data_IF_271549673820
#
_entry.id   IF_271549673820
#
_cell.length_a   1.000
_cell.length_b   1.000
_cell.length_c   1.000
_cell.angle_alpha   90.00
_cell.angle_beta   90.00
_cell.angle_gamma   90.00
#
_symmetry.space_group_name_H-M   'P 1'
#
loop_
_entity.id
_entity.type
_entity.pdbx_description
1 polymer ?
#
# COMPACT_ATOMS: atom_id res chain seq x y z
N UNK A 1 14.66 -17.59 18.57
CA UNK A 1 14.95 -16.03 18.54
C UNK A 1 14.00 -14.82 17.89
N UNK A 2 13.96 -14.96 16.51
CA UNK A 2 12.94 -14.20 15.51
C UNK A 2 11.34 -14.20 16.25
N UNK A 3 11.40 -15.28 16.57
CA UNK A 3 9.71 -15.54 16.67
C UNK A 3 9.47 -15.21 18.08
N UNK A 4 10.12 -15.68 19.06
CA UNK A 4 10.26 -14.95 20.79
C UNK A 4 10.13 -13.19 20.85
N UNK A 5 11.43 -12.66 19.92
CA UNK A 5 11.56 -11.12 20.10
C UNK A 5 10.10 -10.68 19.23
N UNK A 6 9.44 -10.45 18.06
CA UNK A 6 8.70 -10.51 17.44
C UNK A 6 7.45 -10.73 17.80
N UNK A 7 7.59 -11.87 19.06
CA UNK A 7 5.73 -11.49 20.02
C UNK A 7 5.78 -11.22 21.17
N UNK A 8 7.16 -10.78 21.98
CA UNK A 8 7.56 -9.60 22.65
C UNK A 8 7.17 -8.22 22.11
N UNK A 9 7.51 -8.08 20.88
CA UNK A 9 7.76 -6.35 20.35
C UNK A 9 6.34 -6.38 19.73
N UNK A 10 5.12 -7.11 19.48
CA UNK A 10 4.56 -6.71 18.89
C UNK A 10 3.43 -5.89 19.21
N UNK A 11 3.53 -6.02 20.42
CA UNK A 11 2.13 -4.54 21.40
C UNK A 11 2.94 -3.31 22.15
N UNK A 12 4.33 -3.38 21.46
CA UNK A 12 5.40 -2.28 22.30
C UNK A 12 5.47 -1.12 20.54
N UNK A 13 4.99 -2.09 19.46
CA UNK A 13 5.43 -1.45 17.92
C UNK A 13 3.94 -0.40 17.68
N UNK A 14 4.67 0.88 17.54
CA UNK A 14 3.57 1.71 16.62
C UNK A 14 2.38 0.93 15.56
N UNK A 15 0.89 1.27 15.89
CA UNK A 15 0.28 0.62 14.79
C UNK A 15 0.47 0.87 13.14
N UNK A 16 1.06 2.26 12.86
CA UNK A 16 1.45 3.15 11.96
C UNK A 16 2.95 2.32 11.32
N UNK A 17 4.02 1.82 12.25
CA UNK A 17 4.97 0.99 11.09
C UNK A 17 4.69 -0.46 10.89
N UNK A 18 4.06 0.12 9.15
CA UNK A 18 4.06 -0.82 8.70
C UNK A 18 5.28 -1.82 7.92
N UNK A 19 5.98 -1.59 7.60
CA UNK A 19 7.39 -2.81 6.98
C UNK A 19 7.57 -3.61 8.03
N UNK A 20 7.79 -4.90 6.69
CA UNK A 20 8.51 -6.05 7.61
C UNK A 20 7.36 -6.87 8.99
N UNK A 21 6.15 -6.21 9.01
CA UNK A 21 5.18 -6.52 9.96
C UNK A 21 4.61 -8.06 9.18
N UNK A 22 4.42 -9.27 10.37
CA UNK A 22 3.41 -9.86 10.07
C UNK A 22 1.92 -9.71 9.69
N UNK A 23 1.52 -9.43 8.31
CA UNK A 23 -0.30 -9.29 8.15
C UNK A 23 -0.55 -7.60 7.56
N UNK A 24 0.85 -7.26 7.70
CA UNK A 24 1.11 -5.68 6.91
C UNK A 24 1.58 -5.73 5.96
N UNK A 25 1.23 -4.68 4.97
CA UNK A 25 1.99 -4.29 3.62
C UNK A 25 1.52 -2.83 3.47
N UNK A 26 2.18 -2.73 1.91
CA UNK A 26 1.65 -1.31 1.47
C UNK A 26 0.67 -0.58 1.17
N UNK A 27 -0.37 -1.46 1.19
CA UNK A 27 -1.51 -1.32 0.90
C UNK A 27 -2.01 -0.83 2.28
N UNK A 28 -1.68 -1.64 3.13
CA UNK A 28 -1.98 -1.35 4.74
C UNK A 28 -1.70 0.45 4.46
N UNK A 29 -0.64 0.68 4.72
CA UNK A 29 -0.20 1.89 4.37
C UNK A 29 -0.64 2.99 3.99
N UNK A 30 -0.92 2.73 2.38
CA UNK A 30 -1.22 3.54 1.72
C UNK A 30 -2.93 3.64 1.71
N UNK A 31 -3.53 2.59 1.75
CA UNK A 31 -5.02 3.07 2.40
C UNK A 31 -5.13 3.90 3.53
N UNK A 32 -4.63 3.91 4.79
CA UNK A 32 -4.86 4.94 5.64
C UNK A 32 -4.61 6.67 5.27
N UNK A 33 -3.57 6.57 4.60
CA UNK A 33 -3.53 7.43 4.29
C UNK A 33 -4.51 7.99 2.89
N UNK A 34 -4.69 7.69 1.71
CA UNK A 34 -5.58 7.82 1.02
C UNK A 34 -7.04 8.11 1.50
N UNK A 35 -7.24 7.06 3.02
CA UNK A 35 -8.71 7.26 3.57
C UNK A 35 -8.42 8.31 4.14
N UNK A 36 -7.48 8.74 4.79
CA UNK A 36 -7.85 10.27 5.43
C UNK A 36 -7.99 11.03 4.67
N UNK A 37 -6.70 11.20 3.84
CA UNK A 37 -6.75 12.68 2.75
C UNK A 37 -8.22 12.60 2.06
N UNK A 38 -8.72 11.50 1.23
CA UNK A 38 -10.07 11.48 0.72
C UNK A 38 -11.38 12.25 1.84
N UNK A 39 -11.25 11.63 3.00
CA UNK A 39 -12.43 12.50 4.65
C UNK A 39 -12.03 13.83 4.22
N UNK A 40 -10.61 14.40 4.25
CA UNK A 40 -10.59 15.68 4.15
C UNK A 40 -11.03 16.49 3.65
N UNK A 41 -10.77 16.02 2.11
CA UNK A 41 -11.18 16.43 1.37
C UNK A 41 -12.73 16.90 0.66
N UNK A 42 -13.31 15.74 1.24
CA UNK A 42 -15.10 15.54 1.36
C UNK A 42 -14.90 16.61 2.30
N UNK A 43 -14.38 16.78 3.39
CA UNK A 43 -14.80 18.35 4.45
C UNK A 43 -14.28 19.55 3.52
N UNK A 44 -13.88 19.36 2.68
CA UNK A 44 -13.48 20.58 2.19
C UNK A 44 -12.28 21.46 2.53
N UNK A 45 -11.52 20.32 3.59
CA UNK A 45 -10.24 20.67 4.25
C UNK A 45 -8.93 20.73 2.82
N UNK A 46 -7.77 20.96 3.34
CA UNK A 46 -6.68 20.86 2.26
C UNK A 46 -5.66 19.78 2.96
N UNK A 47 -5.10 19.36 2.31
CA UNK A 47 -3.93 18.05 2.39
C UNK A 47 -2.74 18.24 2.00
N UNK A 48 -1.64 17.88 2.51
CA UNK A 48 -0.29 17.80 1.95
C UNK A 48 0.71 16.59 2.71
N UNK A 49 1.27 16.17 2.33
CA UNK A 49 2.31 15.07 2.31
C UNK A 49 3.87 15.67 1.86
N UNK A 50 4.64 15.08 2.74
CA UNK A 50 6.24 15.03 2.15
C UNK A 50 6.50 13.59 2.48
N UNK A 51 6.83 13.45 1.26
CA UNK A 51 8.13 12.04 0.72
C UNK A 51 9.40 12.41 1.52
N UNK A 52 9.79 11.76 2.29
CA UNK A 52 11.35 11.48 2.55
C UNK A 52 11.98 10.24 2.15
N UNK A 53 13.43 10.63 2.22
CA UNK A 53 13.57 9.02 1.56
C UNK A 53 15.31 9.19 2.67
N UNK A 54 15.76 7.87 2.90
CA UNK A 54 16.83 8.03 3.85
C UNK A 54 18.06 7.46 3.07
N UNK A 55 19.18 7.45 3.00
CA UNK A 55 20.62 6.93 2.10
C UNK A 55 20.81 5.81 3.13
N UNK A 56 21.06 4.79 2.71
CA UNK A 56 21.47 3.69 2.73
C UNK A 56 20.87 2.98 4.61
N UNK A 57 19.64 3.25 5.00
CA UNK A 57 19.19 3.15 6.08
C UNK A 57 19.53 2.23 7.16
N UNK A 58 19.57 0.86 6.74
CA UNK A 58 19.89 -0.17 6.97
C UNK A 58 21.33 -0.40 7.36
N UNK A 59 22.57 -0.14 6.13
CA UNK A 59 24.02 0.12 6.75
C UNK A 59 24.04 1.37 7.62
N UNK A 60 23.58 2.36 7.90
CA UNK A 60 23.44 3.12 8.62
C UNK A 60 23.18 3.02 10.20
N UNK A 61 22.37 2.10 10.70
CA UNK A 61 22.22 1.53 12.26
C UNK A 61 23.14 1.35 13.11
N UNK A 62 23.26 2.54 14.20
CA UNK A 62 24.04 2.22 14.93
C UNK A 62 23.77 1.21 16.04
N UNK A 63 24.73 0.26 16.57
CA UNK A 63 24.64 -0.82 17.49
C UNK A 63 23.96 -0.61 18.44
N UNK A 64 24.95 0.65 19.25
CA UNK A 64 24.97 1.08 20.43
C UNK A 64 23.59 1.79 20.62
N UNK A 65 23.39 2.56 19.81
CA UNK A 65 21.78 3.28 19.74
C UNK A 65 21.16 2.31 20.12
N UNK A 66 21.16 1.07 18.98
CA UNK A 66 19.54 0.01 19.10
C UNK A 66 19.81 -1.17 20.45
N UNK A 67 20.98 -1.12 20.82
CA UNK A 67 20.94 -1.71 21.75
C UNK A 67 20.74 -0.75 23.39
N UNK A 68 20.87 0.51 23.37
CA UNK A 68 20.30 1.12 24.37
C UNK A 68 18.63 0.99 23.93
N UNK A 69 17.94 1.62 22.86
CA UNK A 69 16.60 0.98 22.84
C UNK A 69 16.22 -0.12 22.89
N UNK A 70 16.75 -1.03 22.67
CA UNK A 70 16.42 -2.41 23.18
C UNK A 70 16.21 -2.75 24.66
N UNK A 71 17.38 -2.15 25.22
CA UNK A 71 17.26 -2.10 26.90
C UNK A 71 15.56 -1.53 27.21
N UNK A 72 15.72 -0.15 27.14
CA UNK A 72 14.42 0.52 27.24
C UNK A 72 12.94 -0.35 27.16
N UNK A 73 13.02 -1.20 25.71
CA UNK A 73 12.08 -2.16 25.89
C UNK A 73 12.23 -3.26 26.98
N UNK A 74 12.78 -3.05 27.80
CA UNK A 74 12.94 -4.52 28.60
C UNK A 74 13.64 -5.55 28.15
N UNK A 75 14.57 -5.52 27.18
CA UNK A 75 15.11 -6.81 27.22
C UNK A 75 16.33 -6.68 28.03
N UNK A 76 16.53 -8.26 28.40
CA UNK A 76 17.63 -8.54 29.35
C UNK A 76 18.97 -8.55 29.40
N UNK A 77 20.41 -8.13 30.03
CA UNK A 77 21.21 -7.98 29.82
C UNK A 77 21.94 -9.44 28.70
N UNK A 78 21.21 -10.52 28.87
CA UNK A 78 21.52 -11.92 28.27
C UNK A 78 21.31 -11.67 26.64
N UNK A 79 19.94 -10.99 26.26
CA UNK A 79 19.24 -10.96 25.16
C UNK A 79 19.72 -10.06 24.17
N UNK A 80 20.16 -8.23 25.04
CA UNK A 80 20.78 -7.35 24.81
C UNK A 80 22.36 -7.78 24.35
N UNK A 81 23.05 -8.88 25.36
CA UNK A 81 24.49 -9.37 24.41
C UNK A 81 24.75 -10.21 23.44
N UNK A 82 23.18 -10.82 23.25
CA UNK A 82 23.24 -12.15 22.64
C UNK A 82 22.79 -11.18 20.94
N UNK A 83 22.43 -10.24 20.88
CA UNK A 83 22.08 -9.05 19.43
C UNK A 83 23.44 -8.40 19.06
N UNK A 84 24.01 -7.91 20.52
CA UNK A 84 25.30 -7.52 20.17
C UNK A 84 25.96 -8.32 19.57
N UNK A 85 26.41 -9.14 20.15
CA UNK A 85 27.24 -10.40 19.56
C UNK A 85 26.50 -10.87 18.16
N UNK A 86 25.68 -10.87 17.56
CA UNK A 86 24.68 -11.34 16.37
C UNK A 86 25.54 -9.64 15.73
N UNK A 87 26.12 -8.73 15.75
CA UNK A 87 25.95 -7.77 14.88
C UNK A 87 27.35 -7.33 15.13
N UNK A 88 28.19 -7.63 15.64
CA UNK A 88 29.23 -7.04 15.86
C UNK A 88 31.03 -8.29 15.32
N UNK A 89 31.56 -7.84 15.03
CA UNK A 89 32.80 -8.79 14.67
C UNK A 89 32.69 -9.10 13.48
N UNK A 90 31.63 -8.12 12.33
CA UNK A 90 31.67 -8.80 10.78
C UNK A 90 32.84 -8.27 10.32
N UNK A 91 32.56 -8.41 9.03
CA UNK A 91 33.48 -8.51 8.01
C UNK A 91 33.02 -8.15 6.84
N UNK A 92 33.23 -7.53 5.29
CA UNK A 92 32.39 -7.74 4.08
C UNK A 92 33.31 -7.29 3.20
N UNK A 93 33.92 -7.95 1.74
CA UNK A 93 34.56 -7.69 1.37
C UNK A 93 33.55 -7.81 -0.21
N UNK A 94 34.09 -6.90 -1.23
CA UNK A 94 33.16 -6.95 -2.64
C UNK A 94 34.09 -7.64 -3.36
N UNK A 95 33.26 -8.44 -4.46
CA UNK A 95 33.75 -9.45 -5.31
C UNK A 95 32.84 -8.89 -6.46
N UNK A 96 34.06 -8.66 -7.72
CA UNK A 96 33.59 -8.18 -9.02
C UNK A 96 34.72 -9.24 -9.89
N UNK A 97 33.82 -10.44 -10.76
CA UNK A 97 34.49 -11.39 -11.34
C UNK A 97 35.26 -12.30 -10.59
N UNK A 98 36.28 -12.73 -10.92
CA UNK A 98 37.35 -13.44 -10.08
C UNK A 98 38.09 -12.39 -9.03
N UNK A 99 38.05 -10.89 -8.95
CA UNK A 99 38.75 -10.33 -7.46
C UNK A 99 38.01 -9.63 -6.55
N UNK A 100 38.49 -9.60 -5.54
CA UNK A 100 37.65 -9.27 -4.52
C UNK A 100 38.65 -8.54 -3.89
N UNK A 101 37.55 -7.11 -3.66
CA UNK A 101 38.32 -6.19 -2.24
C UNK A 101 39.28 -6.32 -0.98
N UNK A 102 39.89 -5.74 -0.30
CA UNK A 102 40.20 -6.06 0.84
C UNK A 102 39.56 -6.32 1.76
N UNK A 103 39.31 -7.37 2.97
CA UNK A 103 38.40 -7.04 4.36
C UNK A 103 38.16 -5.63 4.79
N UNK A 104 37.35 -5.27 5.01
CA UNK A 104 36.55 -4.26 6.15
C UNK A 104 35.68 -4.26 6.77
N UNK A 105 35.84 -4.24 7.97
CA UNK A 105 35.23 -4.25 9.11
C UNK A 105 33.76 -3.60 9.61
N UNK A 106 32.91 -4.24 9.49
CA UNK A 106 31.44 -3.56 9.94
C UNK A 106 31.43 -3.20 10.97
N UNK A 107 30.77 -1.72 11.14
CA UNK A 107 30.61 -1.38 12.06
C UNK A 107 29.37 -0.62 12.72
N UNK A 108 28.56 -0.53 12.13
CA UNK A 108 27.09 0.00 12.04
C UNK A 108 26.08 -0.83 10.31
N UNK A 109 25.22 -0.81 11.12
CA UNK A 109 24.12 -1.58 9.94
C UNK A 109 23.70 -2.50 10.45
N UNK A 110 22.60 -3.78 9.98
CA UNK A 110 22.05 -4.94 9.92
C UNK A 110 22.73 -5.49 9.47
N UNK A 111 22.66 -7.06 8.84
CA UNK A 111 23.18 -7.92 7.92
C UNK A 111 21.69 -7.94 6.72
N UNK A 112 22.08 -7.36 5.98
CA UNK A 112 21.11 -7.12 4.69
C UNK A 112 21.16 -9.36 4.15
N UNK A 113 19.67 -9.39 3.79
CA UNK A 113 19.22 -10.10 3.99
C UNK A 113 19.22 -11.46 5.05
N UNK A 114 19.38 -10.96 6.29
CA UNK A 114 19.15 -11.77 7.49
C UNK A 114 17.38 -12.01 7.95
N UNK A 115 17.04 -13.06 8.73
CA UNK A 115 15.68 -12.59 9.16
C UNK A 115 15.65 -11.84 10.30
N UNK A 116 17.12 -11.20 11.05
CA UNK A 116 17.04 -10.15 11.90
C UNK A 116 16.82 -8.81 11.82
N UNK A 117 17.55 -8.57 10.63
CA UNK A 117 18.13 -7.38 10.20
C UNK A 117 16.50 -6.01 10.17
N UNK A 118 15.39 -6.51 9.34
CA UNK A 118 14.05 -6.08 9.22
C UNK A 118 13.96 -6.03 10.48
N UNK A 119 13.20 -6.69 11.45
CA UNK A 119 13.00 -6.61 12.66
C UNK A 119 13.61 -5.44 14.00
N UNK A 120 15.52 -5.97 14.14
CA UNK A 120 16.26 -4.91 14.60
C UNK A 120 15.70 -3.44 13.74
N UNK A 121 15.77 -2.88 12.55
CA UNK A 121 15.21 -1.90 11.76
C UNK A 121 14.04 -0.77 12.35
N UNK A 122 13.13 -2.08 12.31
CA UNK A 122 11.35 -1.45 13.12
C UNK A 122 11.81 -0.80 14.77
N UNK A 123 12.71 -2.00 15.68
CA UNK A 123 12.91 -1.66 17.06
C UNK A 123 13.48 -0.42 16.91
N UNK A 124 14.45 -0.07 15.71
CA UNK A 124 15.34 1.09 16.29
C UNK A 124 14.51 2.35 15.93
N UNK A 125 13.25 2.12 14.57
CA UNK A 125 12.46 3.22 13.80
C UNK A 125 11.19 3.69 14.86
N UNK A 126 10.95 2.54 15.99
CA UNK A 126 9.62 2.53 16.85
C UNK A 126 9.11 3.56 17.15
N UNK A 127 10.49 4.24 17.84
CA UNK A 127 10.33 5.95 18.73
C UNK A 127 10.13 6.94 17.66
N UNK A 128 10.19 7.02 16.62
CA UNK A 128 9.49 8.28 15.56
C UNK A 128 8.19 8.76 15.42
N UNK A 129 7.37 7.29 16.07
CA UNK A 129 5.69 7.86 16.24
C UNK A 129 5.67 8.73 17.30
N UNK A 130 6.90 8.58 18.56
CA UNK A 130 6.58 9.13 19.74
C UNK A 130 7.20 10.77 19.93
N UNK A 131 8.01 10.65 18.44
CA UNK A 131 8.72 12.12 18.08
C UNK A 131 8.09 13.09 17.28
N UNK A 132 7.24 12.56 16.36
CA UNK A 132 6.31 13.21 15.79
C UNK A 132 4.92 13.34 16.01
N UNK A 133 4.51 14.41 15.58
CA UNK A 133 2.85 14.58 16.43
C UNK A 133 2.09 14.97 15.06
N UNK A 134 2.70 14.35 13.48
CA UNK A 134 1.76 14.45 12.44
C UNK A 134 1.55 12.88 12.24
N UNK A 135 0.53 12.56 11.62
CA UNK A 135 -0.23 11.73 10.52
C UNK A 135 1.43 10.92 9.89
N UNK A 136 2.25 9.82 10.07
CA UNK A 136 3.19 9.16 9.05
C UNK A 136 2.84 7.82 8.52
N UNK A 137 2.70 8.17 6.97
CA UNK A 137 3.01 6.79 5.93
C UNK A 137 4.20 6.12 6.39
N UNK A 138 4.32 5.25 6.84
CA UNK A 138 5.49 4.85 7.35
C UNK A 138 5.78 3.23 6.66
N UNK A 139 6.85 3.14 5.78
CA UNK A 139 6.45 2.00 5.16
C UNK A 139 8.63 1.24 5.33
N UNK A 140 9.16 0.79 6.19
CA UNK A 140 10.10 0.04 6.28
C UNK A 140 11.40 2.07 6.77
N UNK A 141 11.76 2.32 5.86
CA UNK A 141 12.77 3.83 5.48
C UNK A 141 12.04 4.25 4.69
N UNK A 142 10.98 4.16 4.07
CA UNK A 142 9.90 5.15 3.77
C UNK A 142 9.31 6.20 4.29
N UNK A 143 9.66 7.31 4.82
CA UNK A 143 8.91 7.76 6.03
C UNK A 143 7.71 9.06 5.19
N UNK A 144 6.59 9.13 5.43
CA UNK A 144 5.56 10.17 4.65
C UNK A 144 5.22 10.70 5.86
N UNK A 145 5.28 12.04 6.61
CA UNK A 145 4.25 12.69 6.75
C UNK A 145 3.72 13.60 6.45
N UNK A 146 2.56 13.43 6.58
CA UNK A 146 1.11 14.24 6.04
C UNK A 146 0.45 14.65 6.75
N UNK A 147 -0.48 15.73 6.73
CA UNK A 147 -1.49 16.31 7.62
C UNK A 147 -2.53 17.06 6.71
N UNK A 148 -3.90 18.06 7.51
CA UNK A 148 -4.79 18.05 6.74
C UNK A 148 -5.52 18.97 7.89
N UNK A 149 -5.33 20.20 7.09
CA UNK A 149 -5.71 21.20 7.76
C UNK A 149 -7.17 22.37 6.94
N UNK A 150 -7.58 23.38 7.25
CA UNK A 150 -8.88 23.90 6.72
C UNK A 150 -7.79 24.60 5.29
N UNK A 151 -6.75 25.21 5.24
CA UNK A 151 -5.83 26.14 4.57
C UNK A 151 -4.91 25.78 3.81
N UNK A 152 -4.54 26.09 3.08
CA UNK A 152 -2.21 25.89 2.84
C UNK A 152 -1.83 26.17 3.44
N UNK A 153 -1.43 27.70 4.15
CA UNK A 153 -0.62 28.36 4.70
C UNK A 153 -0.57 27.05 6.06
N UNK A 154 -1.54 26.46 6.91
CA UNK A 154 -1.64 25.96 7.91
C UNK A 154 -1.06 24.66 7.75
N UNK A 155 -1.50 24.24 6.51
CA UNK A 155 -0.87 22.76 6.09
C UNK A 155 0.83 22.79 5.96
N UNK A 156 0.82 24.17 4.70
CA UNK A 156 2.55 24.35 5.29
C UNK A 156 3.28 24.17 6.37
N UNK A 157 2.74 25.21 7.59
CA UNK A 157 3.71 25.03 8.40
C UNK A 157 3.24 24.37 9.41
N UNK A 158 2.35 23.41 9.43
CA UNK A 158 2.31 22.20 9.95
C UNK A 158 3.34 20.72 9.03
N UNK A 159 3.62 20.95 7.96
CA UNK A 159 4.85 20.17 7.75
C UNK A 159 5.49 20.60 7.82
N UNK A 160 6.34 21.78 7.56
CA UNK A 160 7.50 22.65 7.92
C UNK A 160 8.01 22.33 9.06
N UNK A 161 7.35 22.53 10.23
CA UNK A 161 7.34 22.31 11.28
C UNK A 161 7.51 20.39 11.95
N UNK A 162 7.09 19.54 11.25
CA UNK A 162 7.33 18.00 11.58
C UNK A 162 8.88 17.65 10.73
N UNK A 163 8.84 18.14 9.83
CA UNK A 163 9.77 18.02 8.77
C UNK A 163 11.76 18.68 9.51
N UNK A 164 11.64 18.99 10.16
CA UNK A 164 12.35 19.78 11.32
C UNK A 164 12.68 18.63 12.57
N UNK A 165 11.36 18.35 12.92
CA UNK A 165 11.56 17.21 14.09
C UNK A 165 12.01 15.63 13.24
N UNK A 166 11.48 15.53 12.23
CA UNK A 166 12.18 14.51 11.65
C UNK A 166 13.47 14.58 11.22
N UNK A 167 14.29 15.83 10.53
CA UNK A 167 15.44 15.63 10.36
C UNK A 167 16.39 15.25 11.59
N UNK A 168 15.56 16.07 13.05
CA UNK A 168 16.39 15.79 14.07
C UNK A 168 16.39 14.52 14.83
N UNK A 169 15.13 14.04 14.82
CA UNK A 169 15.54 12.13 14.78
C UNK A 169 16.22 11.26 13.98
N UNK A 170 16.46 11.83 12.68
CA UNK A 170 17.13 11.27 12.14
C UNK A 170 18.76 11.61 12.41
N UNK A 171 18.95 12.65 12.59
CA UNK A 171 20.31 13.15 12.99
C UNK A 171 21.02 12.06 14.45
N UNK A 172 19.61 12.83 15.45
CA UNK A 172 19.93 12.01 16.55
C UNK A 172 20.13 10.27 16.29
N UNK A 173 19.61 9.44 15.66
CA UNK A 173 19.79 8.45 14.94
C UNK A 173 20.93 8.09 14.52
N UNK A 174 21.98 8.71 13.98
CA UNK A 174 23.14 8.59 13.20
C UNK A 174 22.71 8.47 11.68
N UNK A 175 21.26 8.55 11.42
CA UNK A 175 20.95 8.54 10.00
C UNK A 175 21.34 9.47 8.87
N UNK A 176 20.84 9.40 7.69
CA UNK A 176 21.02 10.15 6.59
C UNK A 176 19.92 10.88 6.12
N UNK A 177 19.55 11.53 6.15
CA UNK A 177 18.64 12.06 4.98
C UNK A 177 19.24 12.16 3.87
N UNK A 178 18.06 12.17 2.21
CA UNK A 178 18.69 12.24 0.93
C UNK A 178 17.88 13.65 0.86
N UNK A 179 17.96 14.59 1.18
CA UNK A 179 16.81 15.76 0.16
C UNK A 179 16.55 15.81 -1.22
N UNK A 180 17.60 15.75 -2.14
CA UNK A 180 17.26 15.56 -3.21
C UNK A 180 15.76 14.71 -3.71
N UNK A 181 15.65 13.50 -3.06
CA UNK A 181 14.85 12.89 -3.31
C UNK A 181 13.19 13.32 -2.19
N UNK A 182 13.15 14.06 -1.99
CA UNK A 182 12.30 14.66 -1.22
C UNK A 182 11.35 15.29 -2.46
N UNK A 183 10.25 14.85 -1.56
CA UNK A 183 9.16 15.85 -2.71
C UNK A 183 7.60 15.86 -2.04
N UNK A 184 6.86 17.45 -2.31
CA UNK A 184 6.09 17.83 -1.87
C UNK A 184 4.67 17.69 -2.55
N UNK A 185 3.61 16.97 -2.12
CA UNK A 185 2.22 16.99 -2.91
C UNK A 185 1.13 18.17 -2.08
N UNK A 186 0.72 18.90 -2.40
CA UNK A 186 -0.39 19.23 -1.74
C UNK A 186 -1.77 18.87 -2.78
N UNK A 187 -2.92 19.31 -1.95
CA UNK A 187 -4.17 19.44 -2.58
C UNK A 187 -4.81 21.06 -3.32
N UNK A 188 -4.11 21.28 -3.70
CA UNK A 188 -3.43 22.64 -4.06
C UNK A 188 -2.99 22.63 -5.81
N UNK A 189 -3.45 22.87 -6.63
CA UNK A 189 -2.87 23.18 -8.36
C UNK A 189 -1.73 24.26 -8.22
N UNK A 190 -1.14 25.22 -7.17
CA UNK A 190 -0.32 26.06 -7.40
C UNK A 190 1.10 25.64 -6.95
N UNK A 191 1.80 25.19 -8.08
CA UNK A 191 3.51 24.35 -8.11
C UNK A 191 4.51 25.66 -7.75
N UNK A 192 4.30 26.62 -7.98
CA UNK A 192 5.11 28.13 -7.35
C UNK A 192 5.40 27.69 -5.56
N UNK A 193 4.32 26.85 -5.08
CA UNK A 193 4.55 26.42 -3.45
C UNK A 193 5.73 25.73 -3.29
N UNK A 194 6.42 26.44 -2.26
CA UNK A 194 7.27 25.14 -1.51
C UNK A 194 7.62 25.23 -0.53
N UNK A 195 8.28 24.42 0.53
CA UNK A 195 8.78 24.45 1.73
C UNK A 195 9.95 24.65 2.01
N UNK A 196 10.41 24.91 3.16
CA UNK A 196 12.09 24.56 3.29
C UNK A 196 12.54 23.76 4.44
N UNK A 197 12.94 22.91 3.80
CA UNK A 197 13.42 21.63 4.74
C UNK A 197 15.18 21.33 5.04
N UNK A 198 15.69 21.50 6.13
CA UNK A 198 17.01 21.88 6.11
C UNK A 198 17.99 22.72 5.11
N UNK A 199 17.47 24.00 4.45
CA UNK A 199 17.93 24.77 3.82
C UNK A 199 17.61 24.28 1.92
N UNK A 200 17.02 22.76 1.98
CA UNK A 200 16.70 23.04 0.75
C UNK A 200 15.42 22.90 0.52
N UNK A 201 14.85 23.93 -0.59
CA UNK A 201 13.47 24.13 -1.16
C UNK A 201 12.57 23.00 -2.25
N UNK A 202 12.02 22.58 -1.23
CA UNK A 202 11.02 21.52 -2.12
C UNK A 202 9.88 22.00 -2.72
N UNK A 203 9.65 21.92 -3.96
CA UNK A 203 8.13 22.40 -4.34
C UNK A 203 6.95 21.61 -4.64
N UNK A 204 6.17 21.89 -4.66
CA UNK A 204 4.55 21.43 -4.78
C UNK A 204 4.66 20.69 -6.26
N UNK A 205 4.69 19.64 -6.16
CA UNK A 205 4.75 18.33 -7.32
C UNK A 205 2.77 18.09 -7.80
N UNK A 206 2.84 18.04 -9.51
CA UNK A 206 1.29 17.43 -9.06
C UNK A 206 1.36 15.67 -9.00
N UNK A 207 2.39 15.07 -8.98
CA UNK A 207 2.17 13.76 -8.62
C UNK A 207 3.54 12.91 -7.74
N UNK A 208 3.92 12.03 -7.70
CA UNK A 208 4.77 11.85 -7.18
C UNK A 208 4.62 10.45 -6.41
N UNK A 209 5.59 9.48 -6.53
CA UNK A 209 5.71 7.43 -6.75
C UNK A 209 5.92 7.28 -4.88
N UNK A 210 5.06 6.57 -4.43
CA UNK A 210 4.96 6.40 -2.84
C UNK A 210 4.73 4.52 -3.01
N UNK A 211 5.98 3.91 -2.08
CA UNK A 211 5.62 2.52 -2.24
C UNK A 211 5.20 2.05 -3.93
N UNK A 212 5.64 2.42 -4.78
CA UNK A 212 5.10 1.69 -6.31
C UNK A 212 3.81 2.75 -6.74
N UNK A 213 3.16 3.41 -5.63
CA UNK A 213 1.85 3.92 -6.77
C UNK A 213 2.26 5.64 -7.24
N UNK A 214 1.84 5.49 -8.05
CA UNK A 214 1.81 7.18 -8.31
C UNK A 214 0.54 7.60 -7.59
N UNK A 215 1.27 8.82 -6.77
CA UNK A 215 0.22 9.75 -5.80
C UNK A 215 0.16 10.91 -6.93
N UNK A 216 -1.50 11.30 -6.69
CA UNK A 216 -1.57 12.69 -7.46
C UNK A 216 -2.33 13.89 -6.56
N UNK A 217 -1.92 15.07 -6.38
CA UNK A 217 -3.17 15.70 -6.09
C UNK A 217 -4.54 15.57 -5.70
N UNK A 218 -5.17 15.10 -7.03
CA UNK A 218 -6.44 14.81 -6.68
C UNK A 218 -6.88 13.47 -6.61
N UNK A 219 -5.84 12.57 -5.75
CA UNK A 219 -6.29 11.14 -5.80
C UNK A 219 -6.98 10.45 -6.69
N UNK A 220 -6.94 10.93 -7.96
CA UNK A 220 -7.22 10.30 -9.17
C UNK A 220 -6.91 9.03 -9.63
N UNK A 221 -5.69 8.74 -9.37
CA UNK A 221 -4.69 7.39 -10.00
C UNK A 221 -4.31 7.28 -11.22
N UNK A 222 -5.08 8.67 -11.95
CA UNK A 222 -5.30 8.07 -13.39
C UNK A 222 -3.60 7.89 -14.22
N UNK A 223 -2.68 8.67 -13.98
CA UNK A 223 -1.24 8.22 -14.36
C UNK A 223 -0.88 6.94 -13.82
N UNK A 224 -1.33 6.52 -12.45
CA UNK A 224 -0.48 5.43 -12.41
C UNK A 224 -1.68 4.00 -13.18
N UNK A 225 -2.69 4.07 -12.87
CA UNK A 225 -4.01 3.43 -13.99
C UNK A 225 -3.46 3.16 -15.19
N UNK A 226 -2.82 4.40 -16.00
CA UNK A 226 -2.48 4.34 -17.75
C UNK A 226 -1.02 4.32 -17.42
N UNK A 227 0.06 4.07 -16.71
CA UNK A 227 1.15 3.30 -16.64
C UNK A 227 0.96 1.72 -16.58
N UNK A 228 -0.09 1.25 -15.89
CA UNK A 228 -0.07 0.21 -15.67
C UNK A 228 -0.92 -0.76 -16.91
N UNK A 229 -2.10 0.49 -17.59
CA UNK A 229 -1.90 -0.55 -18.88
C UNK A 229 -1.48 -0.19 -19.69
N UNK A 230 -0.52 0.47 -20.09
CA UNK A 230 0.69 0.33 -20.98
C UNK A 230 1.73 -0.69 -20.79
N UNK A 231 2.41 -0.83 -19.24
CA UNK A 231 2.93 -2.46 -19.19
C UNK A 231 2.02 -3.60 -19.77
N UNK A 232 1.08 -3.73 -18.84
CA UNK A 232 0.53 -4.69 -19.52
C UNK A 232 0.38 -4.69 -20.81
N UNK A 233 -0.02 -3.53 -21.68
CA UNK A 233 0.18 -3.77 -23.49
C UNK A 233 1.01 -4.13 -23.43
N UNK A 234 2.49 -3.63 -23.50
CA UNK A 234 3.56 -4.12 -23.93
C UNK A 234 3.83 -5.75 -23.75
N UNK A 235 3.23 -6.57 -22.68
CA UNK A 235 3.17 -7.93 -22.34
C UNK A 235 2.31 -8.34 -23.61
N UNK A 236 1.34 -7.95 -23.73
CA UNK A 236 0.50 -8.71 -24.37
C UNK A 236 0.37 -8.76 -26.06
N UNK A 237 1.64 -7.88 -26.52
CA UNK A 237 2.30 -7.76 -27.71
C UNK A 237 3.10 -8.81 -27.49
N UNK A 238 4.07 -9.17 -26.58
CA UNK A 238 5.19 -10.26 -26.11
C UNK A 238 4.16 -11.14 -26.73
N UNK A 239 2.92 -11.65 -25.55
CA UNK A 239 2.37 -12.91 -25.96
C UNK A 239 1.67 -13.29 -27.10
N UNK A 240 1.32 -12.28 -27.84
CA UNK A 240 0.70 -12.12 -29.21
C UNK A 240 1.82 -12.69 -30.27
N UNK A 241 3.19 -12.45 -29.89
CA UNK A 241 4.07 -13.02 -31.08
C UNK A 241 4.84 -14.44 -31.10
N UNK A 242 4.52 -15.03 -29.85
CA UNK A 242 4.50 -16.37 -29.42
C UNK A 242 3.15 -17.31 -29.29
N UNK A 243 1.84 -16.68 -29.12
CA UNK A 243 0.97 -17.56 -29.02
C UNK A 243 0.73 -18.63 -29.69
N UNK A 244 1.29 -18.96 -31.02
CA UNK A 244 0.93 -19.93 -32.13
C UNK A 244 1.83 -21.20 -31.52
N UNK A 245 3.18 -20.86 -31.06
CA UNK A 245 3.82 -21.51 -30.13
C UNK A 245 3.76 -22.54 -28.95
N UNK A 246 2.19 -21.83 -28.21
CA UNK A 246 1.76 -22.60 -26.86
C UNK A 246 0.88 -23.14 -27.10
N UNK A 247 0.52 -23.98 -25.60
CA UNK A 247 -1.00 -24.55 -25.75
C UNK A 247 -1.56 -23.46 -25.05
N UNK A 248 -3.06 -23.26 -24.92
CA UNK A 248 -3.59 -22.69 -23.82
C UNK A 248 -3.44 -22.70 -22.24
N UNK A 249 -3.05 -24.02 -21.89
CA UNK A 249 -2.52 -23.86 -20.45
C UNK A 249 -1.07 -23.16 -20.07
N UNK A 250 -0.26 -23.10 -21.36
CA UNK A 250 0.61 -22.10 -21.32
C UNK A 250 0.42 -20.84 -21.64
N UNK A 251 0.00 -20.59 -22.57
CA UNK A 251 -0.61 -19.02 -23.11
C UNK A 251 -1.43 -18.68 -21.53
N UNK A 252 -2.15 -18.95 -21.34
CA UNK A 252 -2.80 -19.20 -19.59
C UNK A 252 -2.31 -18.47 -18.46
N UNK A 253 -0.81 -19.20 -18.18
CA UNK A 253 0.29 -19.13 -17.33
C UNK A 253 0.77 -17.66 -17.48
N UNK A 254 1.18 -17.63 -18.65
CA UNK A 254 1.81 -15.93 -18.72
C UNK A 254 0.99 -15.29 -18.93
N UNK A 255 -0.44 -15.05 -19.63
CA UNK A 255 -1.13 -13.97 -18.81
C UNK A 255 -1.60 -13.47 -17.68
N UNK A 256 -1.54 -14.51 -16.73
CA UNK A 256 -1.69 -14.09 -15.24
C UNK A 256 -0.30 -13.45 -14.72
N UNK A 257 0.81 -14.03 -15.33
CA UNK A 257 1.84 -13.75 -14.73
C UNK A 257 2.52 -12.44 -15.41
N UNK A 258 2.19 -12.32 -16.79
CA UNK A 258 2.98 -10.86 -16.78
C UNK A 258 1.96 -9.81 -17.50
N UNK A 259 0.88 -10.29 -17.47
CA UNK A 259 -0.39 -9.14 -17.67
C UNK A 259 -0.66 -8.90 -16.72
N UNK A 260 -2.08 -10.04 -16.15
CA UNK A 260 -2.45 -9.58 -15.05
C UNK A 260 -1.98 -9.17 -13.73
N UNK A 261 -0.96 -9.81 -13.52
CA UNK A 261 -0.35 -9.06 -12.31
C UNK A 261 0.21 -7.95 -12.04
N UNK A 262 0.00 -7.23 -13.65
CA UNK A 262 0.18 -5.64 -13.04
C UNK A 262 -0.96 -5.06 -12.14
N UNK A 263 -1.93 -5.08 -12.40
CA UNK A 263 -3.66 -5.05 -12.06
C UNK A 263 -3.80 -5.68 -10.58
N UNK A 264 -2.86 -6.33 -9.96
CA UNK A 264 -2.84 -7.07 -8.61
C UNK A 264 -1.90 -6.50 -7.36
N UNK A 265 -1.18 -5.50 -7.55
CA UNK A 265 -0.49 -4.39 -6.99
C UNK A 265 -1.31 -3.42 -5.89
N UNK A 266 -1.76 -3.66 -5.15
CA UNK A 266 -2.23 -2.63 -4.17
C UNK A 266 -3.49 -2.20 -4.74
N UNK A 267 -4.55 -2.82 -5.04
CA UNK A 267 -5.54 -2.58 -6.28
C UNK A 267 -6.49 -1.95 -5.57
N UNK A 268 -6.28 -1.82 -3.84
CA UNK A 268 -7.94 -1.17 -3.23
C UNK A 268 -7.06 -0.13 -3.13
N UNK A 269 -6.14 0.58 -3.25
CA UNK A 269 -5.65 2.20 -3.77
C UNK A 269 -6.52 2.75 -4.75
N UNK A 270 -6.48 2.04 -6.18
CA UNK A 270 -6.38 2.79 -7.30
C UNK A 270 -7.94 2.64 -7.93
N UNK A 271 -8.28 1.35 -7.14
CA UNK A 271 -10.20 0.84 -7.89
C UNK A 271 -11.17 1.26 -7.93
N UNK A 272 -11.30 3.02 -7.51
CA UNK A 272 -12.00 3.83 -7.49
C UNK A 272 -11.22 4.82 -8.76
N UNK A 273 -11.10 4.25 -9.86
CA UNK A 273 -10.21 5.54 -10.88
C UNK A 273 -11.23 5.63 -12.02
N UNK A 274 -11.22 6.36 -13.13
CA UNK A 274 -12.42 6.66 -14.10
C UNK A 274 -12.66 5.55 -14.56
N UNK A 275 -13.98 5.67 -15.46
CA UNK A 275 -15.09 4.42 -15.87
C UNK A 275 -14.09 4.28 -17.60
N UNK A 276 -13.54 5.09 -18.28
CA UNK A 276 -12.75 5.43 -19.22
C UNK A 276 -11.51 4.79 -18.72
N UNK A 277 -11.05 4.70 -17.49
CA UNK A 277 -9.55 3.75 -17.37
C UNK A 277 -9.92 2.52 -16.94
N UNK A 278 -11.47 2.03 -16.28
CA UNK A 278 -12.12 0.68 -16.26
C UNK A 278 -11.53 -0.35 -17.68
N UNK A 279 -12.92 0.97 -18.85
CA UNK A 279 -12.63 0.63 -20.11
C UNK A 279 -11.45 -0.60 -20.81
N UNK A 280 -10.37 0.47 -20.72
CA UNK A 280 -9.60 0.44 -20.77
C UNK A 280 -8.43 -0.83 -20.56
N UNK A 281 -8.93 -0.80 -19.15
CA UNK A 281 -8.06 -2.25 -18.06
C UNK A 281 -9.09 -3.89 -19.01
N UNK A 282 -10.51 -3.49 -19.28
CA UNK A 282 -11.63 -4.68 -19.82
C UNK A 282 -10.94 -4.98 -21.12
N UNK A 283 -10.72 -3.95 -22.13
CA UNK A 283 -9.59 -4.31 -23.44
C UNK A 283 -8.75 -5.45 -23.02
N UNK A 284 -7.89 -4.77 -22.19
CA UNK A 284 -6.30 -5.38 -22.12
C UNK A 284 -6.87 -6.69 -22.04
N UNK A 285 -7.38 -7.22 -20.73
CA UNK A 285 -8.35 -7.97 -20.43
C UNK A 285 -8.77 -9.02 -21.22
N UNK A 286 -9.64 -8.47 -22.31
CA UNK A 286 -10.10 -9.52 -23.12
C UNK A 286 -9.30 -9.89 -24.02
N UNK A 287 -8.57 -8.58 -24.93
CA UNK A 287 -7.55 -8.89 -25.81
C UNK A 287 -6.46 -10.32 -25.52
N UNK A 288 -6.08 -10.43 -24.13
CA UNK A 288 -5.55 -11.51 -23.65
C UNK A 288 -6.22 -12.57 -23.43
N UNK A 289 -8.01 -12.37 -23.20
CA UNK A 289 -8.14 -14.13 -23.18
C UNK A 289 -8.40 -14.33 -24.74
N UNK A 290 -8.50 -13.26 -25.89
CA UNK A 290 -8.78 -13.50 -27.26
C UNK A 290 -7.34 -14.65 -27.48
N UNK A 291 -6.28 -14.00 -26.76
CA UNK A 291 -4.75 -14.43 -27.39
C UNK A 291 -4.96 -15.93 -26.84
N UNK A 292 -5.39 -16.16 -25.63
CA UNK A 292 -4.89 -17.32 -24.87
C UNK A 292 -5.99 -18.45 -25.09
N UNK A 293 -7.20 -18.00 -25.55
CA UNK A 293 -8.59 -19.48 -26.12
C UNK A 293 -8.25 -19.30 -27.77
N UNK A 294 -7.36 -18.03 -28.49
CA UNK A 294 -7.43 -18.18 -29.52
C UNK A 294 -8.79 -17.92 -30.54
N UNK A 295 -9.52 -16.64 -29.80
CA UNK A 295 -11.19 -17.09 -30.23
C UNK A 295 -11.45 -15.17 -30.14
N UNK A 296 -11.63 -15.22 -31.33
CA UNK A 296 -11.83 -13.30 -31.80
C UNK A 296 -13.38 -13.42 -32.19
N UNK A 297 -14.09 -14.18 -31.77
CA UNK A 297 -15.83 -13.82 -31.92
C UNK A 297 -16.50 -13.34 -30.67
N UNK A 298 -16.23 -14.65 -29.92
CA UNK A 298 -16.64 -14.58 -28.37
C UNK A 298 -17.13 -13.48 -28.03
N UNK A 299 -17.92 -12.79 -26.78
CA UNK A 299 -17.69 -11.44 -26.52
C UNK A 299 -16.94 -11.86 -25.40
N UNK A 300 -16.77 -10.45 -24.45
CA UNK A 300 -15.85 -10.39 -23.21
C UNK A 300 -16.19 -11.17 -22.11
N UNK A 301 -17.49 -10.92 -21.87
CA UNK A 301 -18.81 -11.90 -20.97
C UNK A 301 -18.24 -13.32 -20.71
N UNK A 302 -18.46 -13.80 -22.39
CA UNK A 302 -17.93 -15.26 -22.89
C UNK A 302 -16.89 -15.61 -22.53
N UNK A 303 -16.04 -14.94 -22.82
CA UNK A 303 -14.36 -15.32 -22.64
C UNK A 303 -13.95 -15.73 -21.41
N UNK A 304 -14.84 -14.48 -20.23
CA UNK A 304 -14.63 -14.65 -18.77
C UNK A 304 -15.39 -15.73 -17.97
N UNK A 305 -16.46 -16.53 -19.10
CA UNK A 305 -16.87 -18.09 -18.77
C UNK A 305 -15.83 -19.23 -18.46
N UNK A 306 -16.05 -18.80 -20.15
CA UNK A 306 -14.48 -20.07 -20.61
C UNK A 306 -13.56 -20.24 -19.71
N UNK A 307 -12.97 -18.84 -19.25
CA UNK A 307 -12.12 -18.67 -18.35
C UNK A 307 -12.28 -19.36 -17.30
N UNK A 308 -13.47 -19.30 -16.74
CA UNK A 308 -13.65 -19.16 -15.22
C UNK A 308 -12.93 -18.37 -14.72
N UNK A 309 -13.09 -16.93 -14.66
CA UNK A 309 -12.49 -15.55 -14.05
C UNK A 309 -13.60 -14.72 -14.13
N UNK A 310 -12.99 -13.51 -13.54
CA UNK A 310 -13.71 -12.49 -13.23
C UNK A 310 -13.04 -11.00 -13.69
N UNK A 311 -13.97 -9.74 -14.19
CA UNK A 311 -13.18 -8.68 -14.65
C UNK A 311 -12.15 -8.12 -13.62
N UNK A 312 -11.26 -7.38 -13.68
CA UNK A 312 -10.53 -6.65 -12.55
C UNK A 312 -11.27 -6.27 -11.63
N UNK A 313 -11.96 -5.00 -12.35
CA UNK A 313 -12.58 -4.18 -10.93
C UNK A 313 -13.64 -5.68 -9.83
N UNK A 314 -14.76 -6.62 -10.48
CA UNK A 314 -14.72 -7.57 -9.60
C UNK A 314 -13.84 -8.68 -8.76
N UNK A 315 -12.59 -8.55 -8.95
CA UNK A 315 -11.39 -9.04 -8.43
C UNK A 315 -11.09 -8.17 -7.16
N UNK A 316 -10.48 -6.78 -7.57
CA UNK A 316 -10.97 -5.78 -6.83
C UNK A 316 -12.20 -5.99 -5.28
N UNK A 317 -12.71 -5.94 -5.88
CA UNK A 317 -14.50 -6.08 -5.03
C UNK A 317 -14.04 -7.28 -3.95
N UNK A 318 -13.89 -8.44 -4.67
CA UNK A 318 -13.20 -9.90 -4.16
C UNK A 318 -12.07 -9.44 -3.36
N UNK A 319 -11.33 -8.78 -3.35
CA UNK A 319 -9.75 -7.97 -2.33
C UNK A 319 -10.49 -7.05 -1.17
N UNK A 320 -11.68 -6.45 -1.21
CA UNK A 320 -12.03 -5.12 -0.58
C UNK A 320 -13.08 -6.42 0.14
N UNK A 321 -13.79 -7.05 -0.01
CA UNK A 321 -14.64 -8.10 0.66
C UNK A 321 -13.71 -8.89 1.93
N UNK A 322 -12.69 -9.53 1.17
CA UNK A 322 -11.23 -10.16 1.98
C UNK A 322 -11.27 -9.08 3.21
N UNK A 323 -10.54 -7.79 2.71
CA UNK A 323 -10.13 -7.16 3.80
C UNK A 323 -10.95 -6.54 4.61
N UNK A 324 -12.34 -6.65 4.75
CA UNK A 324 -12.99 -6.33 5.65
C UNK A 324 -13.89 -7.70 6.10
N UNK A 325 -13.93 -8.62 6.07
CA UNK A 325 -13.57 -10.17 6.80
C UNK A 325 -12.82 -9.75 7.89
N UNK A 326 -11.48 -9.68 7.07
CA UNK A 326 -10.31 -9.42 8.37
C UNK A 326 -10.61 -8.73 9.46
N UNK A 327 -11.12 -7.53 8.93
CA UNK A 327 -11.37 -6.09 10.14
C UNK A 327 -12.46 -6.84 10.57
N UNK A 328 -13.66 -6.99 10.71
CA UNK A 328 -14.80 -8.00 11.33
C UNK A 328 -14.67 -8.88 12.15
N UNK A 329 -13.66 -9.80 11.42
CA UNK A 329 -13.04 -10.75 12.63
C UNK A 329 -11.57 -10.49 13.43
N UNK A 330 -11.33 -9.16 13.42
CA UNK A 330 -9.78 -8.70 14.27
C UNK A 330 -8.73 -9.88 13.60
N UNK A 331 -8.65 -10.39 12.89
CA UNK A 331 -7.59 -10.58 11.77
C UNK A 331 -6.84 -9.90 10.93
N UNK A 332 -7.01 -8.30 10.96
CA UNK A 332 -6.44 -7.70 10.00
C UNK A 332 -5.70 -6.52 10.94
N UNK A 333 -4.53 -5.80 10.32
CA UNK A 333 -3.77 -5.31 11.40
C UNK A 333 -4.50 -3.93 11.89
N UNK A 334 -4.12 -3.18 13.15
CA UNK A 334 -4.95 -2.48 13.67
C UNK A 334 -5.42 -0.99 13.04
N UNK A 335 -4.17 -1.06 12.43
CA UNK A 335 -4.34 0.03 11.16
C UNK A 335 -5.27 0.17 10.36
N UNK A 336 -5.96 -0.94 10.49
CA UNK A 336 -7.47 -0.93 9.06
C UNK A 336 -8.59 -0.79 9.81
N UNK A 337 -8.32 -0.59 11.07
CA UNK A 337 -9.56 -0.61 12.20
C UNK A 337 -9.63 1.44 11.87
N UNK A 338 -8.81 2.00 11.78
CA UNK A 338 -9.08 3.62 11.19
C UNK A 338 -9.20 3.79 9.84
N UNK A 339 -9.59 2.91 9.01
CA UNK A 339 -10.07 3.30 7.37
C UNK A 339 -10.90 1.79 7.67
N UNK A 340 -11.16 1.04 8.53
CA UNK A 340 -12.62 0.00 8.62
C UNK A 340 -13.27 0.60 9.78
N UNK A 341 -13.73 1.84 10.60
CA UNK A 341 -14.09 1.11 12.27
C UNK A 341 -14.99 0.88 11.99
N UNK A 342 -15.42 -0.41 13.22
CA UNK A 342 -16.52 -0.96 13.45
C UNK A 342 -17.57 -0.79 14.78
N UNK A 343 -18.77 -0.62 14.84
CA UNK A 343 -19.65 0.04 15.73
C UNK A 343 -19.45 -1.13 17.38
N UNK A 344 -19.28 -0.21 18.06
CA UNK A 344 -18.94 -1.05 19.66
C UNK A 344 -19.91 -2.14 20.04
N UNK A 345 -21.21 -1.39 19.80
CA UNK A 345 -22.32 -2.39 19.99
C UNK A 345 -23.42 -2.78 18.34
N UNK A 346 -23.62 -4.28 18.08
CA UNK A 346 -24.61 -4.22 17.37
C UNK A 346 -25.91 -4.45 18.06
N UNK A 347 -26.79 -3.46 17.50
CA UNK A 347 -28.10 -3.76 17.93
C UNK A 347 -28.93 -4.87 17.57
N UNK A 348 -28.30 -5.51 16.15
CA UNK A 348 -29.11 -6.60 15.43
C UNK A 348 -28.33 -7.47 15.13
N UNK A 349 -28.34 -9.20 15.35
CA UNK A 349 -27.19 -10.05 14.82
C UNK A 349 -26.79 -10.08 13.22
N UNK A 350 -27.75 -9.22 12.24
CA UNK A 350 -27.09 -8.87 11.18
C UNK A 350 -26.90 -7.55 10.41
N UNK A 351 -27.03 -6.72 11.74
CA UNK A 351 -26.31 -5.12 11.48
C UNK A 351 -25.20 -5.13 10.75
N UNK A 352 -25.12 -4.23 10.31
CA UNK A 352 -23.61 -3.88 9.13
C UNK A 352 -22.73 -3.41 10.48
N UNK A 353 -21.49 -4.25 10.19
CA UNK A 353 -20.76 -4.02 11.57
C UNK A 353 -19.85 -2.45 11.75
N UNK A 354 -20.02 -2.44 10.37
CA UNK A 354 -19.00 -0.86 10.09
C UNK A 354 -20.15 0.45 10.66
N UNK A 355 -19.03 1.63 11.36
CA UNK A 355 -19.57 3.22 11.04
C UNK A 355 -19.72 3.32 9.70
N UNK A 356 -20.84 3.79 9.46
CA UNK A 356 -21.47 4.74 8.62
C UNK A 356 -20.63 5.96 8.22
N UNK A 357 -20.13 6.46 7.21
CA UNK A 357 -20.17 7.66 7.24
C UNK A 357 -20.79 8.58 6.20
N UNK A 358 -20.85 9.59 6.72
CA UNK A 358 -21.75 10.84 5.84
C UNK A 358 -20.87 11.38 4.55
N UNK A 359 -20.67 11.54 3.74
CA UNK A 359 -19.99 11.98 2.50
C UNK A 359 -20.89 13.35 1.91
N UNK A 360 -20.00 14.44 1.50
CA UNK A 360 -20.63 15.58 1.28
C UNK A 360 -20.67 16.02 -0.19
N UNK A 361 -19.32 15.11 -1.14
CA UNK A 361 -18.63 15.13 -2.30
C UNK A 361 -19.16 13.95 -2.92
N UNK A 362 -19.82 13.87 -4.15
CA UNK A 362 -19.63 12.37 -4.85
C UNK A 362 -18.05 12.61 -5.59
N UNK A 363 -16.96 13.38 -5.73
CA UNK A 363 -15.47 13.31 -6.09
C UNK A 363 -15.17 12.38 -4.76
N UNK A 364 -14.80 13.01 -3.70
CA UNK A 364 -14.22 12.26 -3.02
C UNK A 364 -14.91 11.24 -2.17
N UNK A 365 -16.13 11.82 -1.37
CA UNK A 365 -16.75 10.92 -0.46
C UNK A 365 -17.22 9.61 -0.99
N UNK A 366 -17.51 9.69 -1.96
CA UNK A 366 -18.61 8.28 -3.23
C UNK A 366 -17.03 7.04 -3.44
N UNK A 367 -15.66 8.46 -3.84
CA UNK A 367 -14.58 7.18 -3.91
C UNK A 367 -13.77 6.55 -2.81
N UNK A 368 -14.43 7.08 -1.82
CA UNK A 368 -13.66 7.23 -0.35
C UNK A 368 -13.74 4.94 0.34
N UNK A 369 -13.32 4.40 0.42
CA UNK A 369 -13.54 3.00 0.92
C UNK A 369 -13.99 2.63 2.46
N UNK A 370 -13.68 3.47 2.97
CA UNK A 370 -14.34 3.85 4.43
C UNK A 370 -16.48 3.45 4.50
N UNK A 371 -16.43 4.87 3.22
CA UNK A 371 -17.96 4.72 2.48
C UNK A 371 -18.60 3.57 1.73
N UNK A 372 -17.82 3.54 1.11
CA UNK A 372 -17.87 2.04 0.00
C UNK A 372 -17.96 0.86 0.58
N UNK A 373 -16.95 0.44 1.48
CA UNK A 373 -16.80 -0.57 2.31
C UNK A 373 -18.36 -1.31 3.04
N UNK A 374 -18.56 -0.72 3.43
CA UNK A 374 -19.61 -1.27 4.14
C UNK A 374 -21.17 -1.37 3.46
N UNK A 375 -20.93 -0.93 2.67
CA UNK A 375 -22.11 -0.94 1.41
C UNK A 375 -21.60 -2.79 0.38
N UNK A 376 -20.06 -2.67 0.04
CA UNK A 376 -19.86 -3.63 -0.20
C UNK A 376 -20.23 -4.70 0.33
N UNK A 377 -20.06 -4.57 1.90
CA UNK A 377 -19.89 -6.13 2.95
C UNK A 377 -22.17 -6.17 3.03
N UNK A 378 -22.56 -5.39 2.88
CA UNK A 378 -23.85 -5.75 2.82
C UNK A 378 -24.58 -6.58 1.36
N UNK A 379 -24.19 -6.63 0.24
CA UNK A 379 -24.67 -7.24 -0.39
C UNK A 379 -24.13 -8.70 -0.92
N UNK A 380 -22.78 -8.88 0.04
CA UNK A 380 -21.86 -10.22 0.04
C UNK A 380 -22.94 -11.16 0.76
N UNK A 381 -23.64 -12.50 0.63
CA UNK A 381 -24.80 -12.72 0.72
C UNK A 381 -23.90 -13.38 2.40
N UNK A 382 -25.39 -13.81 3.03
CA UNK A 382 -25.10 -14.10 4.74
C UNK A 382 -24.49 -15.26 4.92
N UNK A 383 -24.69 -16.26 4.35
CA UNK A 383 -23.68 -17.69 4.19
C UNK A 383 -22.39 -17.59 3.96
N UNK A 384 -22.15 -16.84 3.31
CA UNK A 384 -20.35 -15.86 2.77
C UNK A 384 -19.93 -15.61 4.69
N UNK A 385 -20.61 -14.33 4.37
CA UNK A 385 -20.51 -13.72 5.75
C UNK A 385 -20.15 -13.69 7.13
N UNK A 386 -21.43 -14.93 6.87
CA UNK A 386 -21.21 -15.89 7.93
C UNK A 386 -19.86 -17.21 8.42
N UNK A 387 -18.82 -17.17 7.59
CA UNK A 387 -17.98 -17.72 7.59
C UNK A 387 -17.22 -17.55 8.89
N UNK A 388 -16.55 -18.22 9.43
CA UNK A 388 -15.14 -17.85 10.39
C UNK A 388 -13.54 -17.83 10.04
N UNK A 389 -13.59 -19.02 8.98
CA UNK A 389 -12.22 -19.52 8.67
C UNK A 389 -12.35 -18.26 7.51
N UNK A 390 -10.83 -17.88 7.41
CA UNK A 390 -10.37 -16.72 6.36
C UNK A 390 -10.12 -17.96 4.99
N UNK A 391 -9.99 -18.83 5.54
CA UNK A 391 -9.50 -19.59 3.82
C UNK A 391 -10.69 -19.97 3.13
N UNK A 392 -11.74 -20.39 4.50
CA UNK A 392 -12.60 -20.92 3.43
C UNK A 392 -13.48 -19.93 3.12
N UNK A 393 -13.67 -18.22 3.35
CA UNK A 393 -14.00 -17.51 3.25
C UNK A 393 -13.47 -16.78 1.95
N UNK A 394 -12.12 -16.83 1.77
CA UNK A 394 -11.46 -16.32 0.90
C UNK A 394 -11.82 -17.68 -0.89
N UNK A 395 -12.03 -18.72 -0.65
CA UNK A 395 -12.17 -19.97 -1.53
C UNK A 395 -14.03 -19.20 -1.81
N UNK A 396 -15.01 -19.06 -1.06
CA UNK A 396 -16.24 -18.70 -1.82
C UNK A 396 -16.48 -17.16 -2.20
N UNK A 397 -15.94 -16.15 -1.52
CA UNK A 397 -15.55 -14.78 -2.12
C UNK A 397 -14.77 -14.80 -3.46
N UNK A 398 -14.15 -15.82 -3.59
CA UNK A 398 -13.69 -16.09 -5.07
C UNK A 398 -14.30 -16.33 -6.08
N UNK A 399 -15.15 -17.43 -6.22
CA UNK A 399 -16.37 -17.64 -6.46
C UNK A 399 -17.50 -16.73 -6.98
N UNK A 400 -17.54 -15.88 -5.98
CA UNK A 400 -19.10 -15.14 -6.16
C UNK A 400 -18.49 -13.42 -7.16
N UNK A 401 -19.61 -13.22 -7.37
CA UNK A 401 -20.10 -12.28 -8.56
C UNK A 401 -20.63 -11.25 -7.93
N UNK A 402 -20.25 -10.20 -7.61
CA UNK A 402 -20.80 -9.05 -7.12
C UNK A 402 -22.04 -8.31 -7.96
N UNK A 403 -23.06 -9.00 -8.02
CA UNK A 403 -23.50 -8.58 -8.62
C UNK A 403 -24.68 -7.12 -8.08
N UNK A 404 -25.04 -6.31 -8.60
CA UNK A 404 -25.59 -5.09 -8.12
C UNK A 404 -24.69 -4.30 -7.08
N UNK A 405 -22.96 -4.24 -7.39
CA UNK A 405 -22.08 -3.53 -6.83
C UNK A 405 -22.55 -1.90 -7.35
N UNK A 406 -22.63 -1.29 -5.92
CA UNK A 406 -23.20 0.20 -5.62
C UNK A 406 -21.91 1.37 -6.18
N UNK A 407 -21.12 0.83 -6.27
CA UNK A 407 -19.81 1.60 -7.12
C UNK A 407 -20.12 2.35 -8.65
N UNK A 408 -19.75 3.62 -8.21
CA UNK A 408 -20.08 4.38 -9.76
C UNK A 408 -19.48 3.73 -11.26
N UNK A 409 -18.51 2.83 -11.13
CA UNK A 409 -17.94 1.86 -11.98
C UNK A 409 -19.12 0.92 -12.54
N UNK A 410 -20.09 0.59 -11.82
CA UNK A 410 -20.80 -0.50 -12.22
C UNK A 410 -21.91 0.41 -12.09
N UNK A 411 -22.55 1.21 -11.23
CA UNK A 411 -23.67 2.00 -11.73
C UNK A 411 -24.26 2.58 -13.24
N UNK A 412 -23.01 2.88 -13.88
CA UNK A 412 -23.10 3.44 -15.04
C UNK A 412 -22.68 2.61 -16.09
N UNK A 413 -22.58 0.88 -16.14
CA UNK A 413 -22.18 -0.08 -17.20
C UNK A 413 -23.20 -0.12 -17.66
N UNK A 414 -23.36 0.72 -19.05
CA UNK A 414 -24.12 0.04 -20.10
C UNK A 414 -23.35 -0.85 -20.75
N UNK A 415 -23.36 -2.26 -21.22
CA UNK A 415 -22.73 -3.07 -21.56
C UNK A 415 -22.38 -2.44 -23.30
N UNK A 416 -21.44 -2.34 -23.80
CA UNK A 416 -21.42 -1.84 -25.25
C UNK A 416 -21.89 -3.35 -26.07
N UNK A 417 -22.76 -3.15 -26.28
CA UNK A 417 -23.90 -3.53 -27.33
C UNK A 417 -22.93 -3.37 -28.81
N UNK A 418 -22.48 -4.52 -29.41
CA UNK A 418 -21.47 -4.13 -30.16
C UNK A 418 -21.57 -3.16 -31.25
N UNK A 419 -20.97 -2.16 -31.45
CA UNK A 419 -20.25 -2.04 -32.51
C UNK A 419 -19.10 -2.46 -33.69
N UNK A 420 -19.48 -3.23 -34.62
CA UNK A 420 -18.67 -3.66 -35.52
C UNK A 420 -17.26 -3.00 -35.88
#
# INVERSE_FOLDING_TARGET
MHTQINKYMENKLSIFLCGYRKGMGAQNCLLYLVNKWKLSLDRSDKCGILFTDLSKAFDCLSHDLLIAKLDSYGFDYSSLKLILNYLSNRFQRVRVNSDFSTWTKILTGVPQGSILGPDLYNFNSNDLFLFLALDVCNFADDNSPFTTAPNIPSVLQQLTNESKLLLEWIKNNQLKANPDKFHLILSEKNYSISINVAGFEIENQHSAKLLGINIDNKLTFDKHVSNLCFKASQKLHALARIRNFMSIKQSKILMKTFILSHFGYCPLIWMMHSRKLNNRINKIHERALRLVYKDDVSSFSDLLKKDNSFTIHERNIQSLAIELFKVVNRISPKIMEHVFPLKETLRYPNENPFVSFKIRTVSWGDGNLAYFGPKIWQIIPQEIRNESNLSLFKKKIRQWKPINCPCRICKNYVPCLGFI
#
